data_IF_340418014385
#
_entry.id   IF_340418014385
#
_cell.length_a   1.000
_cell.length_b   1.000
_cell.length_c   1.000
_cell.angle_alpha   90.00
_cell.angle_beta   90.00
_cell.angle_gamma   90.00
#
_symmetry.space_group_name_H-M   'P 1'
#
loop_
_entity.id
_entity.type
_entity.pdbx_description
1 polymer ?
#
# COMPACT_ATOMS: atom_id res chain seq x y z
N UNK A 1 -9.10 -26.19 19.30
CA UNK A 1 -8.19 -26.65 18.28
C UNK A 1 -6.73 -25.14 18.38
N UNK A 2 -5.83 -25.56 18.05
CA UNK A 2 -4.90 -24.69 18.03
C UNK A 2 -5.04 -24.42 16.58
N UNK A 3 -4.48 -22.59 16.62
CA UNK A 3 -3.69 -22.43 15.48
C UNK A 3 -2.78 -22.18 14.37
N UNK A 4 -3.58 -22.77 13.09
CA UNK A 4 -2.09 -23.13 12.23
C UNK A 4 -1.89 -22.29 11.35
N UNK A 5 -0.48 -21.69 11.80
CA UNK A 5 0.30 -20.61 11.13
C UNK A 5 1.15 -20.80 10.09
N UNK A 6 1.38 -20.28 9.56
CA UNK A 6 2.74 -20.10 8.31
C UNK A 6 4.16 -19.30 8.52
N UNK A 7 5.28 -19.54 8.09
CA UNK A 7 6.66 -19.03 8.52
C UNK A 7 6.32 -17.95 7.01
N UNK A 8 5.76 -18.70 5.44
CA UNK A 8 5.65 -18.07 4.46
C UNK A 8 4.38 -18.35 4.32
N UNK A 9 2.82 -17.68 3.68
CA UNK A 9 1.81 -17.68 3.01
C UNK A 9 1.87 -17.83 1.66
N UNK A 10 1.36 -18.85 1.19
CA UNK A 10 1.41 -19.26 -0.51
C UNK A 10 0.48 -17.85 -1.34
N UNK A 11 1.17 -17.25 -1.70
CA UNK A 11 0.43 -15.98 -2.26
C UNK A 11 -0.19 -16.54 -3.62
N UNK A 12 -0.39 -17.82 -4.17
CA UNK A 12 -1.52 -18.37 -5.15
C UNK A 12 -2.54 -18.54 -4.38
N UNK A 13 -2.76 -19.30 -3.42
CA UNK A 13 -3.58 -19.78 -2.19
C UNK A 13 -4.60 -18.11 -1.96
N UNK A 14 -4.21 -16.80 -1.85
CA UNK A 14 -4.37 -15.99 -1.28
C UNK A 14 -6.05 -15.47 -2.22
N UNK A 15 -5.70 -15.79 -3.73
CA UNK A 15 -6.96 -15.11 -4.10
C UNK A 15 -8.14 -15.95 -3.98
N UNK A 16 -7.86 -16.66 -3.74
CA UNK A 16 -9.10 -18.06 -3.48
C UNK A 16 -9.62 -17.96 -2.20
N UNK A 17 -9.03 -17.47 -1.24
CA UNK A 17 -9.74 -16.43 -0.23
C UNK A 17 -10.87 -15.57 -0.02
N UNK A 18 -11.90 -15.77 1.43
CA UNK A 18 -13.23 -14.58 1.22
C UNK A 18 -12.47 -13.46 1.58
N UNK A 19 -13.00 -12.69 1.45
CA UNK A 19 -12.31 -11.15 0.94
C UNK A 19 -12.94 -10.84 2.35
N UNK A 20 -12.16 -9.91 3.00
CA UNK A 20 -12.83 -8.99 4.08
C UNK A 20 -12.29 -7.86 3.91
N UNK A 21 -13.96 -7.07 4.58
CA UNK A 21 -14.17 -5.44 4.36
C UNK A 21 -14.87 -4.96 5.72
N UNK A 22 -13.98 -3.55 5.99
CA UNK A 22 -14.64 -3.04 6.92
C UNK A 22 -15.69 -2.63 7.43
N UNK A 23 -16.66 -3.06 8.30
CA UNK A 23 -18.00 -3.06 8.29
C UNK A 23 -18.34 -1.95 8.81
N UNK A 24 -17.67 -1.25 9.62
CA UNK A 24 -17.55 -0.31 10.39
C UNK A 24 -18.03 1.32 9.43
N UNK A 25 -17.88 2.57 10.48
CA UNK A 25 -18.52 3.96 9.82
C UNK A 25 -17.28 4.65 8.94
N UNK A 26 -17.17 4.97 7.99
CA UNK A 26 -16.09 5.87 7.19
C UNK A 26 -16.16 7.22 7.16
N UNK A 27 -15.64 8.09 7.48
CA UNK A 27 -15.65 9.41 7.71
C UNK A 27 -14.44 10.06 7.01
N UNK A 28 -15.08 11.08 6.03
CA UNK A 28 -13.95 11.98 5.59
C UNK A 28 -13.77 12.69 6.12
N UNK A 29 -12.53 13.61 5.95
CA UNK A 29 -12.60 15.02 6.60
C UNK A 29 -11.68 15.66 5.56
N UNK A 30 -12.34 16.73 5.46
CA UNK A 30 -11.92 17.61 4.32
C UNK A 30 -11.25 18.83 4.76
N UNK A 31 -11.42 19.11 6.31
CA UNK A 31 -11.49 20.69 6.64
C UNK A 31 -10.80 20.43 8.25
N UNK A 32 -9.59 21.98 8.04
CA UNK A 32 -8.90 21.74 9.48
C UNK A 32 -10.28 21.49 11.24
N UNK A 33 -11.41 21.99 10.75
CA UNK A 33 -12.25 22.16 11.91
C UNK A 33 -12.63 20.77 12.26
N UNK A 34 -13.25 20.07 10.98
CA UNK A 34 -13.57 18.45 11.22
C UNK A 34 -12.15 17.72 11.83
N UNK A 35 -11.06 17.97 11.48
CA UNK A 35 -10.06 17.39 11.71
C UNK A 35 -9.61 17.42 13.54
N UNK A 36 -10.04 18.61 14.02
CA UNK A 36 -9.62 18.74 15.35
C UNK A 36 -11.26 17.30 16.31
N UNK A 37 -11.86 17.39 16.19
CA UNK A 37 -13.34 17.10 16.32
C UNK A 37 -12.65 14.88 15.93
N UNK A 38 -12.03 14.77 15.10
CA UNK A 38 -11.98 13.64 14.54
C UNK A 38 -10.63 13.43 15.35
N UNK A 39 -9.82 13.84 15.46
CA UNK A 39 -8.80 13.45 16.33
C UNK A 39 -8.69 13.17 18.00
N UNK A 40 -9.98 14.47 18.25
CA UNK A 40 -10.48 13.98 19.91
C UNK A 40 -11.57 12.88 20.41
N UNK A 41 -12.16 12.74 18.95
CA UNK A 41 -12.87 11.35 19.00
C UNK A 41 -11.98 10.23 19.01
N UNK A 42 -10.71 10.05 18.55
CA UNK A 42 -9.64 9.19 18.33
C UNK A 42 -8.79 9.06 19.31
N UNK A 43 -8.31 9.67 19.73
CA UNK A 43 -7.34 10.04 21.15
C UNK A 43 -8.05 9.59 22.61
N UNK A 44 -9.33 9.08 22.77
CA UNK A 44 -10.41 8.55 23.41
C UNK A 44 -10.13 7.27 23.36
N UNK A 45 -10.27 6.91 22.20
CA UNK A 45 -10.03 5.15 22.09
C UNK A 45 -8.85 4.62 22.36
N UNK A 46 -9.38 3.19 22.52
CA UNK A 46 -8.27 1.91 23.69
C UNK A 46 -6.79 2.10 22.61
N UNK A 47 -7.23 2.01 21.37
CA UNK A 47 -6.19 1.64 20.15
C UNK A 47 -6.50 2.39 18.53
N UNK A 48 -5.71 2.47 18.01
CA UNK A 48 -5.79 2.88 16.83
C UNK A 48 -4.79 2.27 15.86
N UNK A 49 -5.65 2.02 14.70
CA UNK A 49 -5.11 1.68 13.69
C UNK A 49 -4.34 2.52 12.39
N UNK A 50 -3.20 2.80 11.80
CA UNK A 50 -3.13 3.25 10.73
C UNK A 50 -2.72 3.18 9.60
N UNK A 51 -2.66 3.51 8.53
CA UNK A 51 -2.19 3.49 7.22
C UNK A 51 -1.71 4.73 6.10
N UNK A 52 -1.06 5.08 5.19
CA UNK A 52 -1.20 6.22 4.59
C UNK A 52 -1.26 5.85 3.15
N UNK A 53 -1.75 6.58 2.21
CA UNK A 53 -1.75 6.78 0.38
C UNK A 53 -1.15 8.11 0.30
N UNK A 54 -0.41 8.00 -0.96
CA UNK A 54 0.03 8.58 -1.80
C UNK A 54 -0.17 8.26 -3.49
N UNK A 55 -0.37 9.48 -3.73
CA UNK A 55 -0.31 9.27 -5.46
C UNK A 55 0.64 8.68 -6.26
N UNK A 56 -0.08 7.30 -7.05
CA UNK A 56 1.41 6.80 -7.57
C UNK A 56 2.48 7.89 -8.64
N UNK A 57 3.30 7.20 -8.49
CA UNK A 57 4.23 8.02 -9.60
C UNK A 57 4.87 6.87 -10.33
N UNK A 58 4.51 6.87 -12.11
CA UNK A 58 4.87 5.88 -12.88
C UNK A 58 6.41 6.18 -14.07
N UNK A 59 6.92 7.33 -13.26
CA UNK A 59 7.99 8.09 -14.06
C UNK A 59 9.02 8.12 -13.16
N UNK A 60 10.35 7.99 -13.75
CA UNK A 60 11.43 8.51 -12.73
C UNK A 60 11.69 9.77 -12.35
N UNK A 61 12.24 10.33 -11.04
CA UNK A 61 12.55 11.65 -10.73
C UNK A 61 10.84 12.47 -10.08
N UNK A 62 10.21 12.00 -10.02
CA UNK A 62 9.13 12.52 -9.71
C UNK A 62 8.58 12.03 -7.80
N UNK A 63 8.24 12.48 -6.74
CA UNK A 63 7.36 11.80 -5.52
C UNK A 63 6.38 13.36 -5.39
N UNK A 64 5.01 12.31 -4.84
CA UNK A 64 4.36 13.07 -4.18
C UNK A 64 3.93 13.33 -2.61
N UNK A 65 3.69 14.46 -2.12
CA UNK A 65 3.56 13.85 -0.92
C UNK A 65 2.25 13.01 -0.18
N UNK A 66 2.00 12.44 0.91
CA UNK A 66 0.85 11.75 1.60
C UNK A 66 -0.49 12.48 1.19
N UNK A 67 -0.63 12.24 0.55
CA UNK A 67 -2.69 12.22 0.54
C UNK A 67 -3.63 12.09 1.44
N UNK A 68 -3.73 11.12 2.10
CA UNK A 68 -4.36 10.33 2.38
C UNK A 68 -3.88 9.87 4.05
N UNK A 69 -4.44 10.06 5.34
CA UNK A 69 -3.84 9.05 6.11
C UNK A 69 -5.42 8.96 6.82
N UNK A 70 -5.00 7.65 7.13
CA UNK A 70 -6.20 6.56 7.35
C UNK A 70 -6.10 6.43 9.01
N UNK A 71 -7.15 6.74 9.62
CA UNK A 71 -7.06 6.07 11.06
C UNK A 71 -8.08 5.60 11.63
N UNK A 72 -8.39 4.12 11.72
CA UNK A 72 -9.29 3.47 12.14
C UNK A 72 -9.04 3.48 14.26
N UNK A 73 -10.34 3.48 14.67
CA UNK A 73 -10.25 2.85 16.11
C UNK A 73 -11.37 1.30 15.34
N UNK A 74 -11.79 0.37 16.31
CA UNK A 74 -12.09 -0.95 16.16
C UNK A 74 -13.66 -0.90 15.23
N UNK A 75 -14.70 0.19 15.16
CA UNK A 75 -15.69 0.33 14.61
C UNK A 75 -16.11 1.44 13.85
N UNK A 76 -14.88 2.99 13.76
CA UNK A 76 -15.04 4.21 13.05
C UNK A 76 -13.65 4.51 12.45
N UNK A 77 -13.79 4.50 10.99
CA UNK A 77 -12.27 5.08 10.12
C UNK A 77 -12.33 6.43 9.86
N UNK A 78 -11.26 7.25 10.21
CA UNK A 78 -11.21 8.51 9.80
C UNK A 78 -10.63 8.52 8.45
N UNK A 79 -10.63 9.36 7.15
CA UNK A 79 -9.73 9.58 6.06
C UNK A 79 -10.06 10.95 6.32
N UNK A 80 -8.30 11.09 6.81
CA UNK A 80 -8.04 12.70 7.05
C UNK A 80 -7.40 12.63 5.79
N UNK A 81 -8.06 14.08 4.44
CA UNK A 81 -7.62 14.20 3.12
C UNK A 81 -6.27 15.13 3.72
N UNK A 82 -5.29 15.00 3.74
CA UNK A 82 -4.27 15.79 4.10
C UNK A 82 -3.69 16.77 2.54
N UNK A 83 -4.10 16.01 1.96
CA UNK A 83 -4.10 17.34 0.36
C UNK A 83 -4.99 18.20 0.84
N UNK A 84 -6.27 18.35 1.21
CA UNK A 84 -7.14 19.29 1.57
C UNK A 84 -7.02 19.98 2.88
N UNK A 85 -6.90 19.30 3.96
CA UNK A 85 -6.90 19.71 4.78
C UNK A 85 -5.32 20.62 5.47
N UNK A 86 -4.54 20.00 5.06
CA UNK A 86 -2.93 20.22 5.64
C UNK A 86 -2.32 19.31 6.48
N UNK A 87 -1.17 19.65 6.98
CA UNK A 87 -1.00 19.23 8.24
C UNK A 87 -1.27 20.20 9.58
N UNK A 88 -2.75 19.78 10.21
CA UNK A 88 -2.63 20.53 11.23
C UNK A 88 -1.66 20.17 12.16
N UNK A 89 -2.46 21.28 13.57
CA UNK A 89 -1.81 20.81 14.76
C UNK A 89 -2.89 19.43 15.31
N UNK A 90 -3.88 19.47 15.05
CA UNK A 90 -4.80 17.88 15.26
C UNK A 90 -3.54 17.07 15.38
N UNK A 91 -3.28 17.15 14.12
CA UNK A 91 -2.75 15.88 12.85
C UNK A 91 -1.20 15.88 13.61
N UNK A 92 -0.94 16.50 14.23
CA UNK A 92 0.38 16.52 14.72
C UNK A 92 0.28 16.18 16.28
N UNK A 93 -0.43 16.65 16.81
CA UNK A 93 -1.01 15.97 18.20
C UNK A 93 -1.44 14.49 18.01
N UNK A 94 -2.29 14.08 17.31
CA UNK A 94 -2.37 12.66 17.17
C UNK A 94 -1.07 11.84 16.89
N UNK A 95 -0.40 12.46 16.21
CA UNK A 95 1.30 11.73 15.98
C UNK A 95 1.73 11.45 16.92
N UNK A 96 1.95 12.76 17.81
CA UNK A 96 2.90 12.81 18.87
C UNK A 96 2.15 12.23 20.28
N UNK A 97 1.08 11.85 20.52
CA UNK A 97 0.13 11.39 21.82
C UNK A 97 1.20 10.07 22.09
N UNK A 98 1.37 9.68 23.30
CA UNK A 98 1.69 8.81 23.93
C UNK A 98 0.74 7.75 24.97
N UNK A 99 -0.22 8.19 24.76
CA UNK A 99 -1.48 7.65 25.66
C UNK A 99 -1.70 6.54 24.76
N UNK A 100 -2.32 6.46 23.80
CA UNK A 100 -2.85 5.70 22.96
C UNK A 100 -2.15 4.91 22.36
N UNK A 101 -2.29 3.51 22.07
CA UNK A 101 -1.28 2.70 21.20
C UNK A 101 -1.97 2.30 19.23
N UNK A 102 -0.52 3.35 18.53
CA UNK A 102 -0.96 3.35 17.43
C UNK A 102 -0.40 1.96 16.51
N UNK A 103 -1.26 1.07 16.00
CA UNK A 103 -0.66 -0.12 14.72
C UNK A 103 -0.73 0.48 13.43
N UNK A 104 0.47 -0.17 13.07
CA UNK A 104 0.68 0.08 11.43
C UNK A 104 1.59 -1.13 11.11
N UNK A 105 1.62 -0.96 9.63
CA UNK A 105 2.69 -1.55 9.10
C UNK A 105 3.32 -1.49 7.89
N UNK A 106 4.86 -1.56 8.31
CA UNK A 106 6.45 -0.86 7.40
C UNK A 106 6.14 1.14 8.01
N UNK A 107 5.78 1.51 9.10
CA UNK A 107 5.87 2.71 9.59
C UNK A 107 6.82 3.81 9.19
N UNK A 108 7.91 3.00 9.03
CA UNK A 108 9.14 3.72 9.20
C UNK A 108 9.33 4.87 7.50
N UNK A 109 8.37 3.85 6.45
CA UNK A 109 8.49 4.66 5.16
C UNK A 109 7.34 5.82 5.46
N UNK A 110 6.24 5.48 5.87
CA UNK A 110 5.12 6.26 6.35
C UNK A 110 5.33 7.76 6.92
N UNK A 111 6.29 6.97 8.33
CA UNK A 111 6.57 8.32 8.99
C UNK A 111 7.60 9.42 8.33
N UNK A 112 8.58 8.91 7.39
CA UNK A 112 9.16 9.73 6.39
C UNK A 112 8.52 10.71 5.36
N UNK A 113 7.11 9.78 4.89
CA UNK A 113 6.26 10.59 4.42
C UNK A 113 5.28 11.53 4.63
N UNK A 114 5.17 11.12 6.13
CA UNK A 114 4.26 12.29 7.30
C UNK A 114 5.14 13.42 7.29
N UNK A 115 6.56 13.23 7.80
CA UNK A 115 7.31 14.22 8.09
C UNK A 115 7.78 15.28 6.75
N UNK A 116 7.24 15.32 5.59
CA UNK A 116 7.80 16.26 4.42
C UNK A 116 6.51 17.15 4.39
N UNK A 117 5.44 16.65 5.13
CA UNK A 117 4.09 17.66 5.52
C UNK A 117 4.29 18.43 6.86
N UNK A 118 4.90 18.06 7.67
CA UNK A 118 5.12 18.95 9.05
C UNK A 118 6.27 18.15 10.19
N UNK A 119 7.22 18.66 11.26
CA UNK A 119 7.60 18.59 11.91
C UNK A 119 7.08 18.22 13.09
N UNK A 120 7.26 16.19 13.97
CA UNK A 120 6.42 15.79 14.94
C UNK A 120 7.53 14.94 15.21
N UNK A 121 7.19 14.84 17.12
CA UNK A 121 7.44 13.63 17.67
C UNK A 121 7.43 12.19 17.09
N UNK A 122 7.59 10.94 16.61
CA UNK A 122 6.50 10.19 16.56
C UNK A 122 6.28 9.92 18.12
N UNK A 123 5.06 9.19 18.61
CA UNK A 123 4.53 9.08 19.82
C UNK A 123 4.64 7.24 19.84
N UNK A 124 3.53 6.80 20.62
CA UNK A 124 3.39 5.14 21.11
C UNK A 124 3.27 4.55 19.69
N UNK A 125 3.89 3.99 18.77
CA UNK A 125 3.58 3.38 17.93
C UNK A 125 4.50 1.98 17.62
N UNK A 126 3.54 1.09 17.37
CA UNK A 126 3.79 -0.43 17.30
C UNK A 126 4.01 -0.88 15.70
N UNK A 127 5.09 -1.53 15.56
CA UNK A 127 5.81 -1.95 14.04
C UNK A 127 5.00 -3.58 13.62
N UNK A 128 3.97 -3.73 12.98
CA UNK A 128 3.79 -5.41 13.19
C UNK A 128 4.75 -6.24 12.21
N UNK A 129 5.51 -5.68 11.47
CA UNK A 129 6.83 -6.42 11.29
C UNK A 129 7.84 -6.42 12.21
N UNK A 130 7.65 -5.79 13.41
CA UNK A 130 8.37 -6.38 14.20
C UNK A 130 8.40 -7.49 15.01
N UNK A 131 6.66 -7.40 15.24
CA UNK A 131 5.44 -8.41 15.89
C UNK A 131 5.27 -9.45 15.31
N UNK A 132 5.14 -10.05 13.76
CA UNK A 132 5.15 -11.23 12.95
C UNK A 132 5.91 -12.14 13.23
N UNK A 133 7.45 -11.66 13.42
CA UNK A 133 8.33 -12.59 13.51
C UNK A 133 8.64 -13.24 15.01
N UNK A 134 7.87 -12.39 15.59
CA UNK A 134 8.12 -13.46 17.02
C UNK A 134 7.13 -14.57 17.42
N UNK A 135 6.17 -14.68 16.37
CA UNK A 135 5.12 -16.10 15.89
C UNK A 135 6.24 -16.77 14.87
N UNK A 136 7.42 -16.75 14.05
CA UNK A 136 7.46 -17.12 13.30
C UNK A 136 7.03 -16.95 11.53
N UNK A 137 6.20 -15.62 11.77
CA UNK A 137 5.75 -15.53 10.46
C UNK A 137 6.77 -14.22 10.12
N UNK A 138 7.32 -14.37 8.77
CA UNK A 138 8.44 -13.92 7.81
C UNK A 138 8.18 -13.07 7.03
N UNK A 139 6.24 -13.18 6.54
CA UNK A 139 5.86 -12.34 5.14
C UNK A 139 5.49 -11.07 6.01
N UNK A 140 6.11 -9.76 5.22
CA UNK A 140 6.00 -8.62 5.52
C UNK A 140 4.81 -7.89 5.21
N UNK A 141 4.17 -8.34 4.14
CA UNK A 141 2.81 -7.74 3.75
C UNK A 141 1.91 -7.60 4.25
N UNK A 142 0.73 -6.77 4.25
CA UNK A 142 -0.54 -6.46 4.87
C UNK A 142 -1.30 -7.73 5.04
N UNK A 143 -1.55 -7.84 3.64
CA UNK A 143 -2.38 -8.90 2.46
C UNK A 143 -1.88 -9.89 3.34
N UNK A 144 -0.89 -10.67 3.43
CA UNK A 144 -0.20 -12.15 3.75
C UNK A 144 -0.18 -12.04 5.24
N UNK A 145 -0.22 -11.25 5.88
CA UNK A 145 0.07 -11.28 7.12
C UNK A 145 -1.54 -11.64 7.76
N UNK A 146 -2.08 -10.62 7.13
CA UNK A 146 -3.85 -10.95 7.51
C UNK A 146 -4.35 -12.68 6.78
N UNK A 147 -3.93 -13.05 5.86
CA UNK A 147 -4.20 -13.95 5.20
C UNK A 147 -3.68 -15.22 5.69
N UNK A 148 -2.45 -15.44 5.98
CA UNK A 148 -1.88 -16.38 7.17
C UNK A 148 -2.57 -16.52 8.45
N UNK A 149 -2.95 -15.01 9.26
CA UNK A 149 -3.95 -14.82 10.86
C UNK A 149 -5.44 -15.30 10.45
N UNK A 150 -5.91 -15.23 9.61
CA UNK A 150 -7.44 -15.07 8.97
C UNK A 150 -8.21 -16.14 8.26
N UNK A 151 -7.18 -16.75 7.98
CA UNK A 151 -7.63 -17.00 6.21
C UNK A 151 -8.99 -16.39 4.93
N UNK A 152 -8.69 -14.78 5.13
CA UNK A 152 -9.29 -13.86 4.71
C UNK A 152 -8.40 -13.07 3.58
N UNK A 153 -8.39 -12.76 2.58
CA UNK A 153 -8.25 -11.69 1.78
C UNK A 153 -8.29 -9.95 1.68
N UNK A 154 -7.27 -9.32 2.02
CA UNK A 154 -7.21 -7.52 2.06
C UNK A 154 -7.30 -7.85 0.34
N UNK A 155 -8.47 -6.84 -0.37
CA UNK A 155 -7.62 -6.35 -1.88
C UNK A 155 -7.09 -5.52 -1.98
N UNK A 156 -5.94 -5.28 -2.95
CA UNK A 156 -5.54 -4.83 -3.15
C UNK A 156 -5.56 -3.77 -3.95
N UNK A 157 -6.95 -3.71 -4.94
CA UNK A 157 -7.11 -3.17 -5.98
C UNK A 157 -7.19 -1.64 -6.30
N UNK A 158 -7.23 -1.10 -5.12
CA UNK A 158 -6.94 0.49 -4.64
C UNK A 158 -5.83 1.14 -5.08
N UNK A 159 -4.84 0.62 -4.50
CA UNK A 159 -2.97 0.95 -3.97
C UNK A 159 -2.31 1.81 -5.10
N UNK A 160 -3.07 1.75 -6.17
CA UNK A 160 -2.03 2.03 -7.45
C UNK A 160 -3.20 3.24 -7.88
N UNK A 161 -4.50 3.98 -7.06
CA UNK A 161 -5.35 4.57 -7.64
C UNK A 161 -4.84 6.51 -7.39
N UNK A 162 -5.46 7.32 -8.28
CA UNK A 162 -5.35 8.92 -7.86
C UNK A 162 -5.93 8.90 -6.69
N UNK A 163 -4.88 9.42 -5.41
CA UNK A 163 -5.42 9.32 -4.28
C UNK A 163 -5.25 10.41 -3.94
N UNK A 164 -5.24 11.67 -4.83
CA UNK A 164 -5.13 13.49 -4.95
C UNK A 164 -6.94 13.77 -5.23
N UNK A 165 -7.07 12.73 -5.91
CA UNK A 165 -9.09 12.98 -6.67
C UNK A 165 -9.70 14.14 -5.00
N UNK A 166 -10.48 15.01 -6.07
CA UNK A 166 -10.82 15.85 -5.23
C UNK A 166 -12.52 15.00 -4.14
N UNK A 167 -12.83 14.08 -4.91
CA UNK A 167 -13.79 13.64 -4.67
C UNK A 167 -13.32 11.75 -4.85
N UNK A 168 -13.13 10.82 -3.14
CA UNK A 168 -12.62 9.50 -2.93
C UNK A 168 -14.06 9.01 -3.42
N UNK A 169 -13.53 7.60 -4.50
CA UNK A 169 -14.83 7.03 -4.47
C UNK A 169 -15.12 6.02 -3.48
N UNK A 170 -16.50 4.95 -3.14
CA UNK A 170 -16.65 4.54 -2.12
C UNK A 170 -15.63 3.40 -1.69
N UNK A 171 -15.31 2.59 -2.79
CA UNK A 171 -14.10 1.52 -2.82
C UNK A 171 -12.96 1.93 -2.81
N UNK A 172 -12.31 3.17 -2.59
CA UNK A 172 -11.08 3.84 -2.38
C UNK A 172 -11.46 4.20 -0.92
N UNK A 173 -12.14 4.29 -0.42
CA UNK A 173 -13.00 4.82 0.81
C UNK A 173 -12.52 3.52 1.81
N UNK A 174 -13.74 2.45 0.96
CA UNK A 174 -13.70 1.21 2.09
C UNK A 174 -12.39 0.76 1.68
N UNK A 175 -11.21 0.32 0.52
CA UNK A 175 -10.12 -0.19 0.93
C UNK A 175 -9.35 0.75 1.73
N UNK A 176 -9.12 1.65 1.98
CA UNK A 176 -8.44 2.51 3.04
C UNK A 176 -8.83 2.29 4.11
N UNK A 177 -9.95 2.40 4.53
CA UNK A 177 -10.89 2.12 5.96
C UNK A 177 -9.86 0.56 6.39
N UNK A 178 -10.36 -0.41 5.36
CA UNK A 178 -10.10 -2.02 5.73
C UNK A 178 -8.76 -1.97 5.87
N UNK A 179 -7.48 -1.58 5.57
CA UNK A 179 -6.48 -1.63 5.61
C UNK A 179 -6.02 -0.92 7.15
N UNK A 180 -6.24 0.66 7.43
CA UNK A 180 -5.74 0.79 8.90
C UNK A 180 -6.71 0.20 9.77
N UNK A 181 -7.66 -0.78 10.18
CA UNK A 181 -8.47 -1.37 10.78
C UNK A 181 -7.83 -2.70 10.82
N UNK A 182 -7.22 -3.60 9.43
CA UNK A 182 -6.83 -4.64 9.84
C UNK A 182 -5.53 -4.63 10.16
N UNK A 183 -4.85 -3.52 10.64
CA UNK A 183 -3.94 -3.42 11.83
C UNK A 183 -4.36 -3.26 13.07
N UNK A 184 -5.19 -3.23 13.36
CA UNK A 184 -5.12 -3.34 14.57
C UNK A 184 -6.30 -5.20 14.89
N UNK A 185 -6.19 -5.71 14.21
CA UNK A 185 -6.95 -6.83 13.64
C UNK A 185 -5.49 -8.04 14.24
N UNK A 186 -4.50 -8.10 13.48
CA UNK A 186 -3.47 -8.67 13.06
C UNK A 186 -2.78 -8.12 14.35
N UNK A 187 -2.38 -7.09 15.05
CA UNK A 187 -1.87 -6.64 16.64
C UNK A 187 -2.67 -7.67 17.63
N UNK A 188 -3.89 -7.29 18.05
CA UNK A 188 -4.50 -8.08 18.86
C UNK A 188 -4.63 -9.91 18.56
N UNK A 189 -4.59 -10.35 16.86
CA UNK A 189 -4.28 -11.68 17.56
C UNK A 189 -2.95 -11.86 17.28
N UNK A 190 -1.82 -11.37 17.18
CA UNK A 190 -0.49 -11.50 17.01
C UNK A 190 0.16 -11.86 18.75
N UNK A 191 -0.95 -10.61 19.74
CA UNK A 191 -0.95 -10.49 21.13
C UNK A 191 -1.39 -11.67 21.63
N UNK A 192 -2.47 -11.96 21.55
CA UNK A 192 -3.47 -13.38 21.57
C UNK A 192 -2.20 -14.57 21.46
N UNK A 193 -1.76 -14.57 20.38
CA UNK A 193 -0.64 -15.79 19.92
C UNK A 193 0.85 -16.13 20.83
N UNK A 194 1.32 -14.51 21.09
CA UNK A 194 2.21 -14.41 21.92
C UNK A 194 2.28 -15.28 23.57
N UNK A 195 0.65 -14.61 23.90
CA UNK A 195 0.44 -15.17 24.93
C UNK A 195 -0.21 -16.24 25.36
N UNK A 196 -0.70 -16.86 24.71
CA UNK A 196 -1.56 -18.35 24.45
C UNK A 196 -0.44 -19.16 24.44
N UNK A 197 0.30 -18.86 23.01
CA UNK A 197 1.23 -19.88 22.62
C UNK A 197 0.32 -20.93 21.62
N UNK A 198 -0.63 -20.92 21.62
CA UNK A 198 -1.77 -21.68 21.15
C UNK A 198 -2.28 -21.68 19.76
N UNK A 199 -0.41 -21.96 18.78
CA UNK A 199 -0.53 -22.28 17.35
C UNK A 199 0.58 -23.19 16.77
N UNK A 200 0.72 -23.61 15.71
CA UNK A 200 1.08 -24.53 15.46
C UNK A 200 1.68 -23.98 14.04
N UNK A 201 3.22 -23.80 13.76
CA UNK A 201 4.11 -22.91 12.88
C UNK A 201 4.06 -24.25 11.80
N UNK A 202 3.91 -23.79 10.95
CA UNK A 202 4.53 -24.39 9.58
C UNK A 202 5.42 -23.64 8.99
N UNK A 203 6.76 -24.39 9.04
CA UNK A 203 7.94 -23.50 8.26
C UNK A 203 7.70 -24.25 6.53
N UNK A 204 7.84 -22.81 6.04
CA UNK A 204 7.80 -22.73 4.37
C UNK A 204 8.98 -22.57 3.82
N UNK A 205 9.58 -23.87 3.33
CA UNK A 205 11.01 -23.83 3.00
C UNK A 205 11.29 -22.49 1.42
N UNK A 206 12.28 -22.00 1.59
CA UNK A 206 12.53 -21.32 0.11
C UNK A 206 12.53 -22.31 -1.12
N UNK A 207 11.87 -21.25 -2.03
CA UNK A 207 12.34 -21.91 -3.29
C UNK A 207 13.74 -21.58 -3.66
N UNK A 208 13.53 -23.21 -4.34
CA UNK A 208 15.48 -23.68 -4.68
C UNK A 208 15.93 -22.62 -4.93
N UNK A 209 17.20 -22.15 -5.21
CA UNK A 209 17.43 -20.93 -6.21
C UNK A 209 17.41 -21.84 -7.55
N UNK A 210 16.60 -20.73 -8.47
CA UNK A 210 15.95 -21.11 -9.92
C UNK A 210 18.14 -21.13 -10.31
N UNK A 211 18.70 -22.06 -10.86
CA UNK A 211 19.83 -22.27 -11.84
C UNK A 211 19.46 -21.19 -12.90
N UNK A 212 20.75 -19.97 -13.15
CA UNK A 212 20.31 -18.96 -14.32
C UNK A 212 20.36 -20.01 -15.04
N UNK A 213 19.80 -20.64 -16.16
CA UNK A 213 20.76 -21.16 -17.71
C UNK A 213 21.59 -20.31 -18.18
N UNK A 214 23.07 -20.21 -17.93
CA UNK A 214 23.54 -19.55 -18.80
C UNK A 214 23.92 -20.11 -20.32
N UNK A 215 23.21 -19.40 -21.53
CA UNK A 215 23.37 -19.21 -22.33
C UNK A 215 24.82 -19.80 -22.61
N UNK A 216 25.14 -20.87 -22.90
CA UNK A 216 26.52 -20.60 -23.32
C UNK A 216 26.36 -21.16 -25.11
N UNK A 217 26.20 -19.67 -25.73
CA UNK A 217 26.60 -19.45 -26.99
C UNK A 217 28.34 -19.96 -27.24
N UNK A 218 28.49 -20.87 -27.93
CA UNK A 218 29.71 -21.61 -28.44
C UNK A 218 30.10 -20.62 -30.10
N UNK A 219 31.29 -19.89 -29.71
CA UNK A 219 32.28 -19.54 -31.01
C UNK A 219 31.35 -19.75 -32.26
N UNK A 220 31.41 -19.12 -33.17
CA UNK A 220 31.54 -19.17 -34.79
C UNK A 220 32.24 -18.04 -34.85
N UNK A 221 33.78 -18.11 -35.45
CA UNK A 221 34.35 -16.93 -36.28
C UNK A 221 33.83 -16.72 -37.08
N UNK A 222 33.87 -15.48 -37.60
CA UNK A 222 34.05 -14.59 -39.37
C UNK A 222 34.23 -13.59 -39.24
N UNK A 223 35.53 -12.66 -39.71
CA UNK A 223 36.19 -11.36 -39.88
C UNK A 223 35.25 -10.85 -40.95
N UNK A 224 35.33 -9.73 -40.81
CA UNK A 224 35.30 -8.92 -41.90
C UNK A 224 33.92 -8.68 -42.53
N UNK A 225 33.26 -7.30 -42.84
CA UNK A 225 33.33 -6.08 -43.80
C UNK A 225 32.56 -4.97 -42.66
N UNK A 226 32.86 -3.68 -42.63
CA UNK A 226 32.66 -2.84 -43.05
C UNK A 226 31.19 -1.89 -43.74
N UNK A 227 30.22 -1.56 -43.44
CA UNK A 227 29.86 -0.21 -44.01
C UNK A 227 28.37 -0.17 -42.65
N UNK A 228 28.86 1.35 -42.82
CA UNK A 228 28.12 2.70 -41.40
C UNK A 228 26.63 3.06 -41.67
N UNK A 229 25.95 3.32 -41.00
CA UNK A 229 24.74 4.38 -40.84
C UNK A 229 23.63 3.84 -41.82
N UNK A 230 22.46 3.74 -40.94
CA UNK A 230 20.67 3.87 -41.09
C UNK A 230 20.39 5.37 -40.63
N UNK A 231 20.05 5.90 -41.23
CA UNK A 231 19.05 7.04 -41.31
C UNK A 231 17.81 6.32 -41.53
N UNK A 232 16.70 6.30 -39.75
CA UNK A 232 15.58 6.75 -40.15
C UNK A 232 14.47 6.82 -41.14
N UNK A 233 13.12 6.24 -40.68
CA UNK A 233 11.83 6.97 -40.69
C UNK A 233 10.77 6.38 -41.95
N UNK A 234 10.36 5.46 -41.64
CA UNK A 234 8.51 5.49 -41.14
C UNK A 234 8.15 5.52 -42.76
N UNK A 235 7.34 5.18 -43.46
CA UNK A 235 6.44 5.55 -44.29
C UNK A 235 4.66 5.20 -43.65
N UNK A 236 4.12 6.13 -43.27
CA UNK A 236 2.57 5.97 -43.23
C UNK A 236 1.99 6.79 -44.46
N UNK A 237 1.18 6.27 -45.03
CA UNK A 237 -0.10 5.88 -45.92
C UNK A 237 -0.88 6.76 -46.63
N UNK A 238 -1.24 8.10 -47.73
CA UNK A 238 -2.35 8.30 -48.11
C UNK A 238 -3.08 9.39 -47.93
N UNK A 239 -2.76 10.55 -48.47
CA UNK A 239 -3.86 11.55 -49.12
C UNK A 239 -4.16 11.39 -50.26
N UNK A 240 -5.20 11.67 -50.54
CA UNK A 240 -6.29 11.66 -51.96
C UNK A 240 -5.52 12.79 -53.26
N UNK A 241 -6.26 12.41 -54.27
CA UNK A 241 -6.68 13.02 -55.46
C UNK A 241 -5.99 14.37 -55.84
N UNK A 242 -5.34 14.67 -56.78
CA UNK A 242 -5.09 15.37 -58.01
C UNK A 242 -6.42 15.48 -59.40
N UNK A 243 -6.93 16.09 -59.47
CA UNK A 243 -7.49 16.46 -60.53
C UNK A 243 -7.79 17.76 -61.23
N UNK A 244 -6.75 18.05 -62.11
CA UNK A 244 -6.49 18.89 -62.95
C UNK A 244 -7.77 20.37 -62.69
N UNK A 245 -7.03 20.80 -62.57
CA UNK A 245 -7.35 22.35 -63.42
C UNK A 245 -7.18 22.51 -65.04
N UNK A 246 -7.86 22.93 -65.39
CA UNK A 246 -8.17 23.54 -67.24
C UNK A 246 -9.87 23.84 -67.03
N UNK A 247 -10.29 24.86 -67.70
CA UNK A 247 -10.07 26.25 -68.41
C UNK A 247 -10.89 27.41 -68.43
N UNK A 248 -10.45 28.45 -68.62
CA UNK A 248 -11.36 29.54 -68.80
C UNK A 248 -12.98 30.14 -69.51
N UNK A 249 -13.39 30.60 -69.00
CA UNK A 249 -14.40 32.08 -69.53
C UNK A 249 -15.30 32.20 -68.32
#
# INVERSE_FOLDING_TARGET
>A
MRKKIYSKFDKHEINALPRVLFEGRIITILSPGETEKAVDYLLDSDILGFDTETRPVFHKGRAHKVSLLQVSNRNTCFLFRLNHTGFTPAIKRLLEDTAVTKIGLSWHDDLLGLHRLGEFTPGNFVELQTLAPEVGIEDKSLQKLYANLFHQKISKAQRLTNWESDILKDNQKLYAATDAWTCIQIYDELKRLLETRNFDLVVVPDPAPVKKIVDAASDVDTAAAKVVRNEDIITESRTKNKNKKNEQL
#
